data_IF_665948547347
#
_entry.id   IF_665948547347
#
_cell.length_a   1.000
_cell.length_b   1.000
_cell.length_c   1.000
_cell.angle_alpha   90.00
_cell.angle_beta   90.00
_cell.angle_gamma   90.00
#
_symmetry.space_group_name_H-M   'P 1'
#
loop_
_entity.id
_entity.type
_entity.pdbx_description
1 polymer ?
#
# COMPACT_ATOMS: atom_id res chain seq x y z
N UNK A 1 26.59 -20.26 27.66
CA UNK A 1 26.24 -19.12 28.41
C UNK A 1 26.76 -18.05 27.86
N UNK A 2 28.06 -18.16 29.22
CA UNK A 2 28.89 -16.89 29.31
C UNK A 2 29.61 -16.51 28.62
N UNK A 3 29.87 -16.89 27.10
CA UNK A 3 30.53 -16.08 25.96
C UNK A 3 29.81 -15.42 25.46
N UNK A 4 28.37 -15.67 25.35
CA UNK A 4 27.24 -15.18 23.99
C UNK A 4 26.88 -13.52 25.80
N UNK A 5 27.08 -14.32 26.89
CA UNK A 5 27.09 -12.68 27.70
C UNK A 5 28.23 -11.95 27.77
N UNK A 6 29.26 -12.28 27.58
CA UNK A 6 30.41 -11.63 27.51
C UNK A 6 30.84 -10.44 26.12
N UNK A 7 30.14 -11.50 25.15
CA UNK A 7 29.71 -10.64 23.73
C UNK A 7 28.80 -9.53 23.97
N UNK A 8 27.56 -9.34 24.01
CA UNK A 8 26.65 -9.13 24.09
C UNK A 8 27.13 -7.73 25.09
N UNK A 9 27.69 -8.06 26.50
CA UNK A 9 28.20 -6.96 27.24
C UNK A 9 28.92 -6.12 26.60
N UNK A 10 29.94 -6.56 25.63
CA UNK A 10 31.26 -6.08 25.00
C UNK A 10 30.69 -5.18 23.97
N UNK A 11 29.41 -5.67 23.34
CA UNK A 11 28.73 -5.14 22.06
C UNK A 11 28.06 -3.67 22.88
N UNK A 12 27.32 -4.12 23.80
CA UNK A 12 26.68 -2.52 24.83
C UNK A 12 27.85 -1.54 25.34
N UNK A 13 28.51 -2.19 25.97
CA UNK A 13 29.54 -1.08 26.23
C UNK A 13 30.66 0.07 25.64
N UNK A 14 30.99 -1.46 24.29
CA UNK A 14 32.27 -0.66 23.53
C UNK A 14 31.43 -0.68 22.24
N UNK A 15 30.63 -0.99 22.01
CA UNK A 15 30.26 -0.74 20.19
C UNK A 15 28.82 0.05 20.18
N UNK A 16 28.40 0.06 21.02
CA UNK A 16 26.62 0.86 20.94
C UNK A 16 27.52 2.20 21.53
N UNK A 17 28.02 3.09 22.03
CA UNK A 17 28.34 4.25 22.27
C UNK A 17 29.13 4.67 20.99
N UNK A 18 29.76 3.95 20.57
CA UNK A 18 30.70 4.04 19.13
C UNK A 18 29.49 4.53 18.17
N UNK A 19 28.23 4.15 17.98
CA UNK A 19 27.33 4.69 16.81
C UNK A 19 26.12 5.32 17.56
N UNK A 20 25.75 6.42 17.32
CA UNK A 20 24.85 7.07 17.24
C UNK A 20 23.58 6.49 16.76
N UNK A 21 22.77 5.64 17.53
CA UNK A 21 21.78 5.13 16.41
C UNK A 21 20.18 6.64 16.89
N UNK A 22 19.28 6.16 16.09
CA UNK A 22 18.37 7.51 15.93
C UNK A 22 16.92 6.15 15.26
N UNK A 23 16.04 6.49 16.16
CA UNK A 23 14.75 5.92 15.97
C UNK A 23 14.83 5.84 14.47
N UNK A 24 13.78 4.86 13.34
CA UNK A 24 13.41 5.52 12.55
C UNK A 24 12.40 6.28 12.23
N UNK A 25 11.91 6.96 11.10
CA UNK A 25 10.70 7.65 11.25
C UNK A 25 9.56 7.55 11.68
N UNK A 26 9.00 6.12 10.91
CA UNK A 26 7.97 4.81 11.20
C UNK A 26 8.06 4.49 13.10
N UNK A 27 9.16 4.49 13.56
CA UNK A 27 9.22 4.40 15.04
C UNK A 27 8.83 4.98 15.77
N UNK A 28 9.55 6.38 15.57
CA UNK A 28 9.42 7.60 16.13
C UNK A 28 7.68 8.38 16.48
N UNK A 29 7.21 7.96 15.11
CA UNK A 29 5.69 8.35 15.06
C UNK A 29 4.69 7.45 15.47
N UNK A 30 5.28 6.04 15.59
CA UNK A 30 4.75 4.70 16.78
C UNK A 30 4.75 5.61 18.01
N UNK A 31 6.03 5.82 18.29
CA UNK A 31 6.15 6.09 20.02
C UNK A 31 5.36 7.05 19.95
N UNK A 32 5.20 8.41 19.17
CA UNK A 32 4.54 9.21 19.77
C UNK A 32 3.31 8.99 19.60
N UNK A 33 2.36 8.13 18.61
CA UNK A 33 0.70 8.09 18.37
C UNK A 33 0.67 6.76 20.05
N UNK A 34 1.86 6.23 20.45
CA UNK A 34 1.26 5.74 21.50
C UNK A 34 1.57 6.13 23.19
N UNK A 35 2.19 7.50 22.95
CA UNK A 35 2.95 8.33 23.93
C UNK A 35 0.95 9.16 24.13
N UNK A 36 0.63 9.75 22.60
CA UNK A 36 -0.51 10.50 22.72
C UNK A 36 -1.98 9.84 23.53
N UNK A 37 -1.56 7.99 22.77
CA UNK A 37 -2.99 7.38 23.31
C UNK A 37 -3.12 7.58 24.78
N UNK A 38 -1.70 7.43 25.63
CA UNK A 38 -1.48 7.68 26.82
C UNK A 38 -1.87 8.65 27.98
N UNK A 39 -2.35 9.65 26.70
CA UNK A 39 -2.47 11.04 27.38
C UNK A 39 -4.13 11.35 27.33
N UNK A 40 -4.52 10.77 26.27
CA UNK A 40 -6.09 10.94 26.16
C UNK A 40 -6.61 10.72 27.16
N UNK A 41 -8.00 11.72 27.86
CA UNK A 41 -8.40 11.36 28.80
C UNK A 41 -9.45 10.13 28.83
N UNK A 42 -9.82 9.62 29.38
CA UNK A 42 -10.99 8.50 29.82
C UNK A 42 -12.09 9.46 29.40
N UNK A 43 -12.66 8.43 28.18
CA UNK A 43 -14.15 9.16 28.05
C UNK A 43 -15.11 9.78 29.17
N UNK A 44 -15.87 10.54 29.09
CA UNK A 44 -16.77 11.48 30.11
C UNK A 44 -17.44 10.41 30.64
N UNK A 45 -17.58 10.54 31.83
CA UNK A 45 -18.53 9.50 32.61
C UNK A 45 -19.75 10.24 32.40
N UNK A 46 -20.66 8.95 32.05
CA UNK A 46 -22.09 8.64 31.90
C UNK A 46 -22.74 9.38 33.00
N UNK A 47 -24.13 9.78 33.29
CA UNK A 47 -24.52 10.16 34.32
C UNK A 47 -25.07 10.15 35.59
N UNK A 48 -23.88 10.60 36.42
CA UNK A 48 -24.79 10.57 38.47
C UNK A 48 -25.62 9.61 38.91
N UNK A 49 -24.44 8.47 39.64
CA UNK A 49 -24.90 8.13 40.68
C UNK A 49 -24.50 8.70 42.00
N UNK A 50 -24.52 9.41 42.94
CA UNK A 50 -24.01 10.11 44.38
C UNK A 50 -23.34 8.90 44.94
N UNK A 51 -21.91 9.48 45.38
CA UNK A 51 -21.59 9.32 46.68
C UNK A 51 -20.46 10.54 46.83
N UNK A 52 -20.33 10.84 47.84
CA UNK A 52 -19.81 11.77 48.69
C UNK A 52 -18.38 11.56 48.77
N UNK A 53 -17.68 12.10 48.81
CA UNK A 53 -16.12 11.93 49.27
C UNK A 53 -15.76 13.74 50.03
N UNK A 54 -15.47 13.73 51.05
CA UNK A 54 -14.70 14.81 51.89
C UNK A 54 -13.01 14.45 51.35
N UNK A 55 -12.42 15.74 51.40
CA UNK A 55 -11.17 16.64 50.78
C UNK A 55 -10.20 16.14 51.23
N UNK A 56 -8.88 16.47 50.31
CA UNK A 56 -7.98 16.45 50.67
C UNK A 56 -7.16 16.65 49.23
N UNK A 57 -5.66 17.75 49.04
CA UNK A 57 -5.20 17.72 48.29
C UNK A 57 -5.52 17.97 46.91
N UNK A 58 -5.71 19.13 46.38
CA UNK A 58 -5.77 19.56 44.81
C UNK A 58 -4.08 19.63 44.32
N UNK A 59 -3.63 18.76 43.57
CA UNK A 59 -2.28 18.85 42.55
C UNK A 59 -3.09 19.54 41.12
N UNK A 60 -2.90 20.61 41.12
CA UNK A 60 -3.75 21.22 39.19
C UNK A 60 -2.75 20.08 38.33
N UNK A 61 -2.78 19.42 37.25
CA UNK A 61 -2.13 18.85 36.23
C UNK A 61 -1.35 20.26 35.90
N UNK A 62 0.08 19.33 35.94
CA UNK A 62 0.88 20.53 35.13
C UNK A 62 0.97 20.08 33.67
N UNK A 63 0.27 21.23 32.42
CA UNK A 63 0.48 20.90 31.20
C UNK A 63 1.65 21.01 30.81
N UNK A 64 1.91 19.29 30.53
CA UNK A 64 3.54 18.99 29.88
C UNK A 64 3.40 19.88 28.34
N UNK A 65 4.05 20.68 28.64
CA UNK A 65 4.19 20.98 27.41
C UNK A 65 5.42 19.89 26.26
N UNK A 66 4.49 19.48 25.08
CA UNK A 66 4.65 18.96 24.16
C UNK A 66 6.02 19.46 23.16
N UNK A 67 7.29 19.89 23.99
CA UNK A 67 8.33 20.19 22.50
C UNK A 67 8.46 18.51 22.21
N UNK A 68 8.86 18.20 20.64
CA UNK A 68 9.25 17.19 20.08
C UNK A 68 10.51 16.77 21.07
N UNK A 69 11.41 16.45 21.89
CA UNK A 69 12.07 15.95 22.59
C UNK A 69 13.24 15.00 21.49
N UNK A 70 13.85 15.79 20.85
CA UNK A 70 15.03 14.65 19.88
C UNK A 70 14.82 13.49 21.01
N UNK A 71 15.01 12.29 20.25
CA UNK A 71 14.72 11.17 20.84
C UNK A 71 16.41 10.87 20.92
N UNK A 72 16.85 10.60 22.89
CA UNK A 72 17.95 10.11 22.94
C UNK A 72 18.32 8.96 22.25
N UNK A 73 19.23 8.67 21.94
CA UNK A 73 19.31 7.89 21.25
C UNK A 73 18.93 6.43 21.91
N UNK A 74 18.90 5.43 21.11
CA UNK A 74 17.96 3.92 21.82
C UNK A 74 19.11 3.74 22.15
N UNK A 75 19.58 3.55 23.43
CA UNK A 75 21.29 1.83 23.72
C UNK A 75 20.29 0.80 23.65
N UNK A 76 21.44 -0.21 23.34
CA UNK A 76 20.81 -1.30 24.01
C UNK A 76 20.78 -2.06 25.00
N UNK A 77 19.45 -2.37 25.59
CA UNK A 77 18.97 -2.79 26.49
C UNK A 77 19.11 -4.60 26.66
N UNK A 78 20.16 -5.06 27.61
CA UNK A 78 20.67 -5.99 28.12
C UNK A 78 19.53 -6.58 29.07
N UNK A 79 18.70 -5.86 29.57
CA UNK A 79 18.14 -6.51 31.26
C UNK A 79 16.66 -7.05 30.73
N UNK A 80 16.38 -7.29 29.33
CA UNK A 80 15.32 -7.93 28.95
C UNK A 80 15.63 -9.54 29.91
N UNK A 81 14.36 -9.87 29.91
CA UNK A 81 14.30 -11.31 30.06
C UNK A 81 15.16 -12.41 29.26
N UNK A 82 14.29 -11.95 28.17
CA UNK A 82 14.52 -12.68 26.80
C UNK A 82 16.02 -12.97 26.22
N UNK A 83 17.23 -11.76 26.75
CA UNK A 83 18.14 -12.00 26.72
C UNK A 83 19.05 -13.02 27.82
N UNK A 84 18.47 -13.05 29.16
CA UNK A 84 19.19 -14.45 30.09
C UNK A 84 18.30 -15.62 29.60
N UNK A 85 16.88 -15.65 29.26
CA UNK A 85 16.42 -17.06 28.66
C UNK A 85 17.03 -17.60 27.82
N UNK A 86 18.27 -16.86 26.48
CA UNK A 86 18.32 -17.07 25.67
C UNK A 86 19.25 -19.02 25.43
N UNK A 87 20.33 -18.80 26.49
CA UNK A 87 20.76 -20.07 26.68
C UNK A 87 19.75 -21.29 26.76
N UNK A 88 18.44 -21.48 27.73
CA UNK A 88 17.77 -22.23 27.93
C UNK A 88 16.93 -22.44 26.65
N UNK A 89 16.59 -22.05 25.65
CA UNK A 89 16.02 -22.17 24.49
C UNK A 89 16.36 -23.22 23.69
N UNK A 90 17.40 -23.62 24.10
CA UNK A 90 17.93 -25.10 22.83
C UNK A 90 17.69 -26.25 23.75
N UNK A 91 17.69 -26.49 24.86
CA UNK A 91 17.44 -27.62 25.65
C UNK A 91 15.55 -27.58 25.53
N UNK A 92 15.38 -26.31 26.05
CA UNK A 92 13.49 -26.13 25.83
C UNK A 92 13.30 -26.65 24.38
N UNK A 93 13.74 -26.63 22.98
CA UNK A 93 13.17 -26.59 21.81
C UNK A 93 13.59 -28.16 21.85
N UNK A 94 14.63 -28.60 22.28
CA UNK A 94 14.88 -30.32 22.36
C UNK A 94 13.60 -31.46 22.78
N UNK A 95 13.18 -30.36 24.31
CA UNK A 95 12.51 -31.18 25.19
C UNK A 95 11.11 -31.01 24.67
N UNK A 96 10.62 -29.91 24.14
CA UNK A 96 9.22 -29.27 23.95
C UNK A 96 8.70 -28.93 22.62
N UNK A 97 9.91 -28.54 21.99
CA UNK A 97 9.45 -28.48 20.53
C UNK A 97 9.64 -26.94 20.68
N UNK A 98 9.98 -26.28 19.38
CA UNK A 98 9.77 -24.93 18.88
C UNK A 98 8.98 -24.48 20.02
N UNK A 99 9.00 -22.78 20.49
CA UNK A 99 8.18 -22.21 21.27
C UNK A 99 7.30 -21.27 20.35
N UNK A 100 7.42 -21.01 19.22
CA UNK A 100 6.19 -20.61 18.25
C UNK A 100 4.72 -21.62 18.25
N UNK A 101 4.64 -23.00 18.66
CA UNK A 101 3.58 -23.15 18.43
C UNK A 101 3.20 -23.46 19.61
N UNK A 102 3.05 -22.75 21.11
CA UNK A 102 2.29 -22.71 21.84
C UNK A 102 1.26 -21.66 22.27
N UNK A 103 1.27 -20.72 20.90
CA UNK A 103 0.01 -19.66 21.00
C UNK A 103 -1.06 -19.93 20.30
N UNK A 104 -1.74 -19.77 20.37
CA UNK A 104 -3.30 -20.33 20.30
C UNK A 104 -3.53 -19.10 19.55
N UNK A 105 -2.84 -17.84 19.58
CA UNK A 105 -3.04 -16.86 18.67
C UNK A 105 -3.11 -16.72 16.80
N UNK A 106 -2.26 -18.07 16.78
CA UNK A 106 -2.53 -18.17 15.49
C UNK A 106 -3.89 -19.34 14.60
N UNK A 107 -4.31 -20.05 15.56
CA UNK A 107 -5.33 -20.42 15.37
C UNK A 107 -7.02 -19.56 15.50
N UNK A 108 -6.32 -18.84 16.46
CA UNK A 108 -7.59 -17.68 16.46
C UNK A 108 -7.69 -16.75 15.84
N UNK A 109 -6.67 -16.40 15.01
CA UNK A 109 -6.49 -15.14 13.69
C UNK A 109 -6.85 -15.93 12.40
N UNK A 110 -6.66 -17.06 12.69
CA UNK A 110 -7.49 -17.81 10.98
C UNK A 110 -8.92 -18.38 11.86
N UNK A 111 -9.43 -18.58 13.09
CA UNK A 111 -10.85 -18.48 12.71
C UNK A 111 -11.64 -17.06 12.72
N UNK A 112 -10.92 -16.19 13.05
CA UNK A 112 -11.25 -14.84 12.96
C UNK A 112 -11.76 -15.05 11.28
N UNK A 113 -10.72 -15.72 10.09
CA UNK A 113 -10.35 -15.21 9.01
C UNK A 113 -11.80 -16.16 8.23
N UNK A 114 -11.99 -17.19 8.76
CA UNK A 114 -12.77 -18.55 8.20
C UNK A 114 -14.48 -17.75 8.95
N UNK A 115 -14.81 -17.22 10.19
CA UNK A 115 -15.85 -16.82 10.39
C UNK A 115 -15.89 -15.33 9.20
N UNK A 116 -14.61 -14.86 9.15
CA UNK A 116 -15.29 -13.20 8.07
C UNK A 116 -15.70 -14.56 6.76
N UNK A 117 -15.42 -15.02 6.54
CA UNK A 117 -15.63 -15.83 5.13
C UNK A 117 -17.26 -16.53 5.07
N UNK A 118 -17.97 -17.11 6.33
CA UNK A 118 -18.61 -17.75 6.15
C UNK A 118 -19.92 -16.77 6.66
N UNK A 119 -19.51 -15.49 7.22
CA UNK A 119 -20.63 -14.71 7.09
C UNK A 119 -21.04 -14.36 5.45
N UNK A 120 -20.52 -14.16 4.70
CA UNK A 120 -20.23 -14.22 3.21
C UNK A 120 -21.07 -15.40 2.60
N UNK A 121 -21.47 -16.38 3.08
CA UNK A 121 -22.10 -17.63 2.31
C UNK A 121 -23.46 -17.85 3.03
N UNK A 122 -24.23 -18.10 1.71
CA UNK A 122 -25.75 -18.68 2.37
C UNK A 122 -25.83 -19.61 3.18
N UNK A 123 -24.18 -20.23 3.86
CA UNK A 123 -24.97 -20.98 5.14
C UNK A 123 -25.11 -22.65 4.78
N UNK A 124 -25.07 -23.02 3.21
CA UNK A 124 -25.45 -24.20 2.71
C UNK A 124 -24.58 -24.54 2.53
N UNK A 125 -24.14 -25.83 2.96
CA UNK A 125 -22.81 -26.29 2.08
C UNK A 125 -21.93 -25.82 1.84
N UNK A 126 -21.72 -24.46 3.27
CA UNK A 126 -20.55 -23.13 2.99
C UNK A 126 -19.08 -23.67 2.60
N UNK A 127 -18.60 -24.64 2.60
CA UNK A 127 -17.30 -25.17 2.83
C UNK A 127 -16.52 -24.64 1.22
N UNK A 128 -17.78 -25.02 0.29
CA UNK A 128 -17.11 -24.93 -0.76
C UNK A 128 -17.03 -23.49 -1.34
N UNK A 129 -18.13 -22.82 -0.70
CA UNK A 129 -18.18 -21.38 -0.58
C UNK A 129 -16.75 -20.52 -0.35
N UNK A 130 -16.52 -20.94 1.15
CA UNK A 130 -15.43 -20.23 1.84
C UNK A 130 -14.25 -20.73 0.82
N UNK A 131 -13.78 -21.76 0.25
CA UNK A 131 -12.63 -22.27 -0.47
C UNK A 131 -12.71 -21.31 -1.86
N UNK A 132 -14.38 -21.36 -2.00
CA UNK A 132 -14.08 -20.36 -3.25
C UNK A 132 -13.82 -18.92 -2.79
N UNK A 133 -14.04 -18.14 -2.22
CA UNK A 133 -13.86 -17.10 -1.27
C UNK A 133 -12.39 -16.55 -1.19
N UNK A 134 -11.59 -17.59 -0.66
CA UNK A 134 -10.29 -17.83 -0.08
C UNK A 134 -9.66 -17.37 -1.51
N UNK A 135 -9.68 -18.44 -2.67
CA UNK A 135 -9.00 -18.63 -3.95
C UNK A 135 -9.11 -17.11 -4.79
N UNK A 136 -10.52 -16.71 -4.45
CA UNK A 136 -10.56 -15.36 -5.05
C UNK A 136 -9.73 -14.25 -4.42
N UNK A 137 -10.05 -13.98 -3.32
CA UNK A 137 -8.74 -13.24 -2.75
C UNK A 137 -7.57 -13.21 -2.37
N UNK A 138 -7.05 -14.48 -2.79
CA UNK A 138 -6.00 -14.57 -3.05
C UNK A 138 -5.27 -14.49 -4.56
N UNK A 139 -6.39 -14.96 -5.16
CA UNK A 139 -5.99 -14.57 -7.09
C UNK A 139 -5.52 -12.78 -6.93
N UNK A 140 -6.61 -12.33 -6.23
CA UNK A 140 -6.39 -10.69 -6.06
C UNK A 140 -4.96 -10.04 -5.29
N UNK A 141 -5.40 -10.68 -4.35
CA UNK A 141 -3.89 -10.50 -3.44
C UNK A 141 -2.83 -10.31 -4.66
N UNK A 142 -2.92 -11.40 -5.30
CA UNK A 142 -1.49 -12.54 -6.16
C UNK A 142 -1.32 -10.72 -7.85
N UNK A 143 -2.95 -10.24 -8.28
CA UNK A 143 -2.88 -9.77 -8.77
C UNK A 143 -2.43 -8.41 -8.53
N UNK A 144 -2.81 -7.61 -7.38
CA UNK A 144 -2.70 -6.41 -7.36
C UNK A 144 -1.22 -6.37 -6.62
N UNK A 145 -0.68 -7.41 -6.36
CA UNK A 145 0.50 -7.41 -5.90
C UNK A 145 1.81 -7.72 -7.41
N UNK A 146 1.71 -8.07 -7.84
CA UNK A 146 2.27 -7.89 -9.79
C UNK A 146 2.09 -6.51 -9.98
N UNK A 147 0.91 -6.04 -10.06
CA UNK A 147 0.46 -4.33 -10.55
C UNK A 147 1.74 -3.69 -9.49
N UNK A 148 1.73 -3.78 -8.51
CA UNK A 148 2.64 -3.22 -7.77
C UNK A 148 4.16 -3.29 -7.84
N UNK A 149 3.98 -4.68 -8.46
CA UNK A 149 5.75 -5.16 -8.67
C UNK A 149 6.25 -4.29 -9.97
N UNK A 150 5.23 -4.06 -11.14
CA UNK A 150 5.52 -3.62 -12.31
C UNK A 150 5.38 -2.37 -12.31
N UNK A 151 4.57 -1.60 -11.19
CA UNK A 151 4.70 -0.27 -10.94
C UNK A 151 5.79 0.26 -10.10
N UNK A 152 6.85 -0.33 -10.01
CA UNK A 152 6.84 -0.24 -8.65
C UNK A 152 9.00 -1.22 -8.42
N UNK A 153 9.98 -0.56 -9.01
CA UNK A 153 11.24 0.04 -9.20
C UNK A 153 11.04 1.34 -8.81
N UNK A 154 9.72 2.57 -8.90
CA UNK A 154 10.06 3.81 -8.51
C UNK A 154 10.31 3.97 -6.88
N UNK A 155 10.83 3.90 -6.05
CA UNK A 155 10.81 4.51 -5.13
C UNK A 155 10.22 5.38 -5.11
N UNK A 156 9.23 6.01 -3.86
CA UNK A 156 8.50 7.15 -3.50
C UNK A 156 9.39 8.61 -3.42
N UNK A 157 9.13 9.05 -4.45
CA UNK A 157 8.94 10.19 -5.34
C UNK A 157 7.18 10.84 -5.15
N UNK A 158 7.02 11.06 -4.26
CA UNK A 158 5.45 11.67 -3.76
C UNK A 158 5.30 12.06 -5.68
N UNK A 159 4.30 12.15 -6.10
CA UNK A 159 3.93 12.18 -7.56
C UNK A 159 3.42 13.55 -6.77
N UNK A 160 4.26 14.61 -7.63
CA UNK A 160 3.66 15.86 -7.84
C UNK A 160 2.09 15.87 -8.32
N UNK A 161 1.56 16.64 -8.89
CA UNK A 161 0.38 16.50 -9.43
C UNK A 161 0.26 16.19 -11.06
N UNK A 162 0.52 14.95 -10.98
CA UNK A 162 0.02 14.63 -12.14
C UNK A 162 -1.58 14.10 -12.75
N UNK A 163 -2.04 15.00 -13.44
CA UNK A 163 -3.48 14.77 -13.55
C UNK A 163 -4.15 13.19 -14.01
N UNK A 164 -3.23 12.15 -13.86
CA UNK A 164 -3.66 11.26 -13.99
C UNK A 164 -5.15 10.53 -13.00
N UNK A 165 -5.81 11.63 -11.66
CA UNK A 165 -6.87 11.11 -11.68
C UNK A 165 -8.10 10.80 -12.51
N UNK A 166 -8.52 9.53 -12.32
CA UNK A 166 -9.80 8.81 -13.44
C UNK A 166 -10.64 10.65 -13.01
N UNK A 167 -10.91 11.33 -13.83
CA UNK A 167 -11.59 12.57 -13.80
C UNK A 167 -13.01 11.73 -13.68
N UNK A 168 -14.33 12.00 -12.71
CA UNK A 168 -15.29 11.32 -12.62
C UNK A 168 -16.14 12.47 -13.20
N UNK A 169 -16.28 12.07 -14.69
CA UNK A 169 -17.23 12.61 -15.35
C UNK A 169 -18.48 12.74 -14.48
N UNK A 170 -19.66 13.61 -14.92
CA UNK A 170 -21.14 13.63 -14.54
C UNK A 170 -21.27 12.31 -15.70
N UNK A 171 -22.52 11.47 -15.59
CA UNK A 171 -23.11 10.40 -15.91
C UNK A 171 -23.38 11.04 -17.68
N UNK A 172 -23.78 12.15 -17.88
CA UNK A 172 -24.62 13.26 -19.24
C UNK A 172 -22.93 13.37 -19.76
N UNK A 173 -21.96 12.96 -19.33
CA UNK A 173 -20.65 13.54 -20.08
C UNK A 173 -19.89 12.32 -21.14
N UNK A 174 -20.23 12.21 -22.14
CA UNK A 174 -20.00 10.77 -22.94
C UNK A 174 -18.30 10.58 -23.09
N UNK A 175 -17.93 11.84 -23.77
CA UNK A 175 -16.41 12.47 -23.85
C UNK A 175 -16.05 13.45 -22.66
N UNK A 176 -14.76 12.90 -23.03
CA UNK A 176 -13.62 13.92 -22.06
C UNK A 176 -12.94 14.40 -23.15
N UNK A 177 -12.83 15.43 -23.38
CA UNK A 177 -11.40 16.56 -24.02
C UNK A 177 -11.26 16.86 -23.56
N UNK A 178 -9.47 17.16 -23.97
CA UNK A 178 -8.45 17.64 -23.16
C UNK A 178 -8.79 19.29 -23.16
N UNK A 179 -9.08 19.98 -22.20
CA UNK A 179 -8.48 21.95 -22.58
C UNK A 179 -7.52 22.50 -22.34
N UNK A 180 -6.00 22.04 -22.36
CA UNK A 180 -4.64 21.89 -22.90
C UNK A 180 -4.20 21.30 -23.97
N UNK A 181 -3.34 21.21 -24.75
CA UNK A 181 -2.42 20.76 -26.13
C UNK A 181 -1.21 19.84 -25.21
N UNK A 182 -1.08 20.06 -23.66
CA UNK A 182 -0.01 19.40 -23.10
C UNK A 182 0.20 17.87 -23.39
N UNK A 183 -0.78 17.45 -23.33
CA UNK A 183 -0.71 15.80 -23.34
C UNK A 183 -0.92 15.32 -24.49
N UNK A 184 -0.06 15.23 -25.58
CA UNK A 184 0.28 14.32 -26.69
C UNK A 184 0.26 13.00 -26.64
N UNK A 185 -0.59 12.24 -27.28
CA UNK A 185 -0.47 10.72 -27.67
C UNK A 185 0.50 10.58 -28.64
N UNK A 186 1.89 9.93 -28.87
CA UNK A 186 2.47 9.31 -29.58
C UNK A 186 1.89 8.54 -30.48
N UNK A 187 1.51 8.34 -31.65
CA UNK A 187 0.88 6.97 -32.57
C UNK A 187 1.03 6.21 -32.69
N UNK A 188 2.44 6.16 -33.15
CA UNK A 188 3.11 4.74 -32.96
C UNK A 188 3.52 4.14 -31.48
N UNK A 189 4.09 5.02 -30.75
CA UNK A 189 4.37 4.52 -28.98
C UNK A 189 2.59 3.41 -28.79
N UNK A 190 1.97 4.18 -28.95
CA UNK A 190 0.19 4.11 -28.82
C UNK A 190 0.08 2.65 -29.09
N UNK A 191 0.09 2.53 -30.31
CA UNK A 191 0.16 1.15 -31.06
C UNK A 191 1.14 0.33 -30.45
N UNK A 192 2.72 0.13 -30.50
CA UNK A 192 3.52 -0.44 -29.82
C UNK A 192 3.60 -0.95 -28.56
N UNK A 193 2.76 0.15 -27.69
CA UNK A 193 2.31 -0.24 -26.13
C UNK A 193 1.29 -1.31 -26.24
N UNK A 194 0.58 -1.51 -26.97
CA UNK A 194 -0.85 -2.39 -27.04
C UNK A 194 -1.03 -3.16 -28.31
N UNK A 195 -0.06 -4.30 -28.39
CA UNK A 195 0.29 -4.97 -29.72
C UNK A 195 -1.00 -6.56 -30.01
N UNK A 196 -1.52 -6.79 -28.90
CA UNK A 196 -2.53 -7.28 -28.75
C UNK A 196 -4.02 -7.15 -28.98
N UNK A 197 -4.15 -5.85 -28.94
CA UNK A 197 -5.51 -4.95 -28.87
C UNK A 197 -5.84 -4.93 -30.64
N UNK A 198 -7.19 -5.61 -30.78
CA UNK A 198 -7.53 -6.19 -32.21
C UNK A 198 -8.08 -3.94 -32.45
N UNK A 199 -8.45 -3.41 -31.56
CA UNK A 199 -9.02 -1.94 -32.09
C UNK A 199 -7.86 -1.24 -33.04
N UNK A 200 -6.28 -1.83 -32.38
CA UNK A 200 -5.17 -0.39 -32.51
C UNK A 200 -4.44 -1.04 -33.62
N UNK A 201 -5.45 -2.45 -33.92
CA UNK A 201 -4.58 -3.25 -35.30
C UNK A 201 -4.67 -2.04 -36.76
N UNK A 202 -3.44 -1.55 -37.36
CA UNK A 202 -3.73 -0.77 -38.24
C UNK A 202 -3.95 0.38 -38.45
N UNK A 203 -3.61 1.02 -36.69
CA UNK A 203 -4.53 1.91 -36.47
C UNK A 203 -4.32 3.09 -37.38
N UNK A 204 -2.82 3.67 -37.40
CA UNK A 204 -1.95 4.39 -38.19
C UNK A 204 -2.39 4.83 -39.88
N UNK A 205 -2.46 3.59 -40.54
CA UNK A 205 -3.39 3.40 -41.47
C UNK A 205 -4.69 3.76 -41.60
N UNK A 206 -5.83 3.34 -40.99
CA UNK A 206 -6.87 3.60 -40.87
C UNK A 206 -7.42 4.79 -40.48
N UNK A 207 -6.49 5.72 -39.94
CA UNK A 207 -6.40 7.43 -39.30
C UNK A 207 -6.25 7.78 -40.68
N UNK A 208 -5.26 7.52 -40.96
CA UNK A 208 -4.68 8.51 -42.66
C UNK A 208 -6.00 8.47 -43.43
N UNK A 209 -6.37 7.13 -43.61
CA UNK A 209 -7.53 6.75 -44.46
C UNK A 209 -8.37 7.75 -43.99
N UNK A 210 -8.91 7.58 -43.27
CA UNK A 210 -10.12 8.41 -42.39
C UNK A 210 -10.29 9.66 -42.40
N UNK A 211 -9.05 10.71 -42.30
CA UNK A 211 -8.28 11.95 -42.38
C UNK A 211 -8.47 12.32 -44.02
N UNK A 212 -8.00 11.39 -44.77
CA UNK A 212 -7.92 11.28 -46.23
C UNK A 212 -9.60 11.59 -47.29
N UNK A 213 -10.63 10.60 -46.05
CA UNK A 213 -11.73 10.88 -46.99
C UNK A 213 -12.18 11.85 -46.28
N UNK A 214 -11.89 12.97 -45.17
CA UNK A 214 -12.84 13.90 -44.23
C UNK A 214 -12.68 15.07 -45.43
N UNK A 215 -10.59 15.21 -45.60
CA UNK A 215 -10.41 16.31 -46.23
C UNK A 215 -10.90 16.46 -47.87
N UNK A 216 -11.10 15.19 -48.45
CA UNK A 216 -11.29 14.64 -49.53
C UNK A 216 -13.18 15.21 -49.88
N UNK A 217 -13.99 14.89 -48.55
CA UNK A 217 -15.28 15.13 -48.93
C UNK A 217 -15.46 13.25 -49.18
N UNK A 218 -15.13 12.45 -49.05
CA UNK A 218 -15.50 11.35 -49.63
C UNK A 218 -16.14 10.46 -48.37
N UNK A 219 -17.36 9.32 -48.17
CA UNK A 219 -18.18 8.81 -47.50
C UNK A 219 -16.87 7.44 -47.27
N UNK A 220 -16.84 7.76 -45.99
CA UNK A 220 -15.42 6.71 -45.32
C UNK A 220 -16.03 5.32 -44.98
N UNK A 221 -16.10 4.02 -45.73
CA UNK A 221 -16.59 2.53 -45.09
C UNK A 221 -15.70 1.81 -45.00
N UNK A 222 -15.58 1.59 -43.43
CA UNK A 222 -13.88 1.00 -43.11
C UNK A 222 -13.62 -0.21 -43.96
N UNK A 223 -14.52 -0.60 -44.88
CA UNK A 223 -13.95 -1.47 -45.83
C UNK A 223 -14.67 -1.56 -47.41
N UNK A 224 -13.91 -1.71 -48.36
CA UNK A 224 -12.82 -1.94 -48.44
C UNK A 224 -11.14 -0.66 -48.82
N UNK A 225 -10.28 -0.78 -48.71
CA UNK A 225 -9.41 0.89 -48.28
C UNK A 225 -9.57 1.89 -49.64
N UNK A 226 -10.09 2.79 -49.31
CA UNK A 226 -10.16 3.42 -50.30
C UNK A 226 -9.04 4.42 -50.52
N UNK A 227 -8.07 4.47 -50.54
CA UNK A 227 -6.67 4.63 -50.52
C UNK A 227 -5.51 4.18 -50.61
N UNK A 228 -4.35 4.30 -51.45
CA UNK A 228 -3.30 3.58 -51.94
C UNK A 228 -2.31 4.14 -50.70
N UNK A 229 -1.19 3.70 -50.64
CA UNK A 229 -0.29 3.62 -49.93
C UNK A 229 0.10 4.62 -50.06
N UNK A 230 0.34 5.46 -51.64
CA UNK A 230 1.13 6.87 -52.35
C UNK A 230 0.10 8.10 -51.53
N UNK A 231 -0.91 7.67 -51.83
CA UNK A 231 -2.10 8.78 -51.16
C UNK A 231 -1.53 8.88 -49.52
N UNK A 232 -1.59 7.44 -48.84
CA UNK A 232 -1.51 8.49 -47.35
C UNK A 232 0.08 8.44 -47.16
N UNK A 233 0.85 8.70 -47.84
CA UNK A 233 2.45 8.94 -47.68
C UNK A 233 1.78 10.26 -48.47
N UNK A 234 1.33 11.07 -48.57
CA UNK A 234 0.78 12.38 -48.90
C UNK A 234 0.11 13.05 -48.02
N UNK A 235 -0.06 12.33 -46.93
CA UNK A 235 -0.49 13.14 -45.40
C UNK A 235 0.56 12.49 -44.38
N UNK A 236 0.58 14.04 -44.09
CA UNK A 236 1.62 14.42 -42.88
C UNK A 236 1.25 14.89 -41.76
N UNK A 237 1.52 13.91 -40.47
CA UNK A 237 0.86 13.91 -39.51
C UNK A 237 1.87 14.90 -38.34
N UNK A 238 1.58 16.82 -38.03
CA UNK A 238 2.83 17.21 -37.53
C UNK A 238 3.38 16.02 -36.28
N UNK A 239 4.81 16.31 -36.07
CA UNK A 239 5.09 15.80 -34.91
C UNK A 239 4.72 13.90 -34.78
N UNK A 240 3.70 13.73 -35.25
CA UNK A 240 3.10 12.29 -34.70
C UNK A 240 1.84 12.26 -33.96
N UNK A 241 1.71 13.49 -33.33
CA UNK A 241 0.81 13.77 -32.27
C UNK A 241 -0.69 13.50 -32.12
N UNK A 242 -1.30 13.27 -31.21
CA UNK A 242 -2.70 13.08 -31.46
C UNK A 242 -3.14 13.69 -29.84
#
# INVERSE_FOLDING_TARGET
TKELGHQLRCYANKLCPKYATKPLPGEAAAAYRRRAAKIKPAAPPGPAKTKKVAPGASEQPKKQNLKPKVPKGSGFNLETYKIHALGDYADNIEQFGPTDCFSTQQGELEHRRVKRFYKRTNKVRFERQIAKHERIKHHYRKYVNALRNKTGGRTTSRPGPSTDGVVSSAPQQHHLMAKKDRDHVDLYALSNKHPGDPALKDFATLLKDHLLARILNKQYDAEPPLFTEEDRNQLYISEDRL
#
